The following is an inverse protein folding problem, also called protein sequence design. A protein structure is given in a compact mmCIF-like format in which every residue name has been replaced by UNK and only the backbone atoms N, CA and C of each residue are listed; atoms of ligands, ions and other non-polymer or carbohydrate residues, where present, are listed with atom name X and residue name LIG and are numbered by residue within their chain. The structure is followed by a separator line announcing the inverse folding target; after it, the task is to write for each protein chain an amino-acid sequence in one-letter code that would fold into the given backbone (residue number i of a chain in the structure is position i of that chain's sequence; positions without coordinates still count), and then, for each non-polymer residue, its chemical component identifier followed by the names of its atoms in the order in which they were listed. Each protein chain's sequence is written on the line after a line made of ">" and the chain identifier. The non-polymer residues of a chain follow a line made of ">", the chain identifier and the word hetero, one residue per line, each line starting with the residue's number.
data_IF_184939198158
#
_entry.id   IF_184939198158
#
_cell.length_a   1.000
_cell.length_b   1.000
_cell.length_c   1.000
_cell.angle_alpha   90.00
_cell.angle_beta   90.00
_cell.angle_gamma   90.00
#
_symmetry.space_group_name_H-M   'P 1'
#
loop_
_entity.id
_entity.type
_entity.pdbx_description
1 polymer ?
#
# COMPACT_ATOMS: atom_id res chain seq x y z
N UNK A 1 3.91 -9.70 -11.41
CA UNK A 1 3.69 -10.01 -9.86
C UNK A 1 3.46 -8.61 -9.31
N UNK A 2 3.07 -7.76 -10.22
CA UNK A 2 2.76 -6.23 -9.08
C UNK A 2 1.29 -6.15 -8.40
N UNK A 3 0.50 -7.21 -9.01
CA UNK A 3 -1.11 -7.36 -8.19
C UNK A 3 -0.99 -8.04 -6.98
N UNK A 4 -0.33 -9.10 -6.96
CA UNK A 4 0.53 -9.74 -5.67
C UNK A 4 0.71 -8.74 -4.72
N UNK A 5 1.55 -7.74 -4.85
CA UNK A 5 2.10 -6.89 -3.54
C UNK A 5 0.76 -6.01 -3.02
N UNK A 6 -0.22 -5.75 -3.87
CA UNK A 6 -1.43 -4.84 -3.27
C UNK A 6 -2.11 -6.06 -2.67
N UNK A 7 -2.18 -7.28 -2.91
CA UNK A 7 -2.94 -8.22 -2.43
C UNK A 7 -2.70 -8.75 -1.16
N UNK A 8 -0.97 -8.62 -0.95
CA UNK A 8 -0.29 -9.15 0.20
C UNK A 8 -0.47 -7.34 1.17
N UNK A 9 -1.05 -6.56 0.90
CA UNK A 9 -1.19 -5.25 1.46
C UNK A 9 -2.56 -5.47 2.08
N UNK A 10 -3.18 -5.84 1.09
CA UNK A 10 -4.53 -5.81 1.42
C UNK A 10 -4.73 -7.03 2.71
N UNK A 11 -4.25 -8.08 3.05
CA UNK A 11 -3.91 -9.01 3.60
C UNK A 11 -3.49 -8.42 4.87
N UNK A 12 -2.35 -8.02 4.71
CA UNK A 12 -1.78 -7.14 6.33
C UNK A 12 -2.76 -5.92 7.16
N UNK A 13 -3.75 -5.38 6.00
CA UNK A 13 -4.76 -4.58 6.62
C UNK A 13 -5.68 -4.96 7.16
N UNK A 14 -6.09 -6.11 6.55
CA UNK A 14 -7.26 -7.25 7.32
C UNK A 14 -7.35 -7.34 8.59
N UNK A 15 -6.06 -7.98 8.29
CA UNK A 15 -5.75 -8.64 9.46
C UNK A 15 -5.32 -7.88 10.49
N UNK A 16 -4.95 -6.64 10.80
CA UNK A 16 -5.14 -5.90 11.23
C UNK A 16 -5.99 -5.60 12.18
N UNK A 17 -7.23 -4.78 10.86
CA UNK A 17 -8.47 -4.30 11.69
C UNK A 17 -9.00 -5.28 12.51
N UNK A 18 -9.36 -6.83 11.99
CA UNK A 18 -9.68 -7.82 12.61
C UNK A 18 -8.90 -8.06 14.49
N UNK A 19 -7.78 -7.66 14.55
CA UNK A 19 -6.91 -7.68 15.70
C UNK A 19 -7.78 -6.36 16.34
N UNK A 20 -8.07 -5.37 16.37
CA UNK A 20 -8.56 -4.02 16.24
C UNK A 20 -10.41 -3.95 16.87
N UNK A 21 -10.52 -5.33 16.74
CA UNK A 21 -12.24 -5.49 16.80
C UNK A 21 -12.96 -5.51 15.61
N UNK A 22 -12.79 -5.25 14.45
CA UNK A 22 -13.38 -5.13 13.33
C UNK A 22 -14.02 -6.76 12.70
N UNK A 23 -15.44 -7.05 12.56
CA UNK A 23 -15.09 -7.95 11.65
C UNK A 23 -14.21 -8.10 10.45
N UNK A 24 -13.94 -9.72 9.97
CA UNK A 24 -13.05 -10.01 8.54
C UNK A 24 -13.78 -9.14 7.36
N UNK A 25 -15.81 -9.08 6.99
CA UNK A 25 -16.18 -8.99 6.16
C UNK A 25 -15.61 -7.05 6.27
N UNK A 26 -15.74 -6.50 7.54
CA UNK A 26 -16.19 -5.25 7.68
C UNK A 26 -14.73 -4.60 7.10
N UNK A 27 -13.63 -5.36 7.72
CA UNK A 27 -12.41 -4.85 7.69
C UNK A 27 -11.50 -5.21 5.72
N UNK A 28 -12.46 -6.04 4.98
CA UNK A 28 -12.04 -6.46 3.72
C UNK A 28 -12.88 -5.26 2.94
N UNK A 29 -14.10 -5.05 3.18
CA UNK A 29 -15.12 -4.26 2.50
C UNK A 29 -14.72 -2.24 2.89
N UNK A 30 -13.81 -2.12 3.79
CA UNK A 30 -13.51 -1.09 3.94
C UNK A 30 -11.88 -1.07 3.36
N UNK A 31 -11.57 -1.97 3.36
CA UNK A 31 -10.02 -2.09 2.81
C UNK A 31 -9.83 -2.07 1.28
N UNK A 32 -10.62 -3.09 0.82
CA UNK A 32 -10.86 -2.60 -0.48
C UNK A 32 -11.78 -1.60 -1.36
N UNK A 33 -12.39 -1.18 -1.00
CA UNK A 33 -13.47 0.40 -0.83
C UNK A 33 -12.37 1.24 -0.62
N UNK A 34 -11.79 1.44 0.04
CA UNK A 34 -10.41 2.29 0.12
C UNK A 34 -9.08 2.41 -1.26
N UNK A 35 -8.63 0.94 -1.34
CA UNK A 35 -7.60 0.55 -2.32
C UNK A 35 -8.56 1.45 -3.62
N UNK A 36 -9.71 1.07 -4.04
CA UNK A 36 -10.40 1.10 -4.92
C UNK A 36 -10.56 2.76 -5.68
N UNK A 37 -11.10 3.22 -4.40
CA UNK A 37 -11.01 4.75 -4.31
C UNK A 37 -9.98 5.69 -4.75
N UNK A 38 -8.71 4.80 -4.04
CA UNK A 38 -7.58 6.02 -4.19
C UNK A 38 -6.59 5.59 -5.22
N UNK A 39 -7.18 4.63 -5.94
CA UNK A 39 -6.39 3.78 -6.93
C UNK A 39 -7.11 5.14 -8.41
N UNK A 40 -8.66 4.89 -8.33
CA UNK A 40 -9.44 6.26 -9.27
C UNK A 40 -8.89 7.27 -9.14
N UNK A 41 -8.49 8.05 -7.56
CA UNK A 41 -8.11 9.46 -7.75
C UNK A 41 -7.24 9.60 -8.06
N UNK A 42 -6.25 8.84 -8.04
CA UNK A 42 -4.75 8.71 -8.90
C UNK A 42 -4.64 8.71 -10.08
N UNK A 43 -5.97 8.25 -10.99
CA UNK A 43 -6.22 8.33 -12.00
C UNK A 43 -6.95 9.09 -12.83
N UNK A 44 -8.12 9.75 -11.70
CA UNK A 44 -8.66 10.99 -12.20
C UNK A 44 -8.15 12.55 -12.29
N UNK A 45 -7.72 12.40 -11.04
CA UNK A 45 -7.39 14.04 -10.59
C UNK A 45 -5.92 14.65 -11.18
N UNK A 46 -5.49 13.82 -11.54
CA UNK A 46 -4.25 14.50 -12.41
C UNK A 46 -3.35 15.49 -11.62
N UNK A 47 -3.29 14.36 -10.57
CA UNK A 47 -2.06 15.56 -9.20
C UNK A 47 -1.07 13.19 -8.95
N UNK A 48 -0.20 13.97 -8.37
CA UNK A 48 0.18 13.43 -7.96
C UNK A 48 0.25 12.11 -7.07
N UNK A 49 0.49 11.03 -6.14
CA UNK A 49 0.38 10.50 -5.13
C UNK A 49 0.99 11.16 -3.89
N UNK A 50 2.08 11.60 -4.18
CA UNK A 50 2.29 12.73 -2.72
C UNK A 50 1.52 14.13 -2.61
N UNK A 51 0.86 14.63 -3.62
CA UNK A 51 0.22 15.62 -3.44
C UNK A 51 -1.22 14.90 -2.89
N UNK A 52 -2.05 14.16 -3.36
CA UNK A 52 -2.80 13.36 -2.68
C UNK A 52 -2.95 12.76 -1.51
N UNK A 53 -1.40 12.21 -0.78
CA UNK A 53 -1.08 11.77 0.37
C UNK A 53 -1.29 13.22 1.16
N UNK A 54 -0.40 14.44 0.84
CA UNK A 54 -0.59 15.57 1.91
C UNK A 54 -1.87 15.75 1.75
N UNK A 55 -2.42 15.97 1.25
CA UNK A 55 -4.16 16.37 1.18
C UNK A 55 -4.71 15.62 1.79
N UNK A 56 -4.49 14.44 2.57
CA UNK A 56 -5.76 13.52 3.49
C UNK A 56 -4.56 13.61 4.79
N UNK A 57 -4.04 14.01 5.13
CA UNK A 57 -2.54 14.32 5.79
C UNK A 57 -2.89 15.24 6.38
N UNK A 58 -3.57 15.65 8.21
CA UNK A 58 -3.63 16.66 8.69
C UNK A 58 -2.68 16.48 9.87
N UNK A 59 -1.94 17.76 10.45
CA UNK A 59 -0.97 17.88 11.32
C UNK A 59 -1.32 17.30 12.40
N UNK A 60 -0.69 16.24 13.30
CA UNK A 60 -1.32 15.76 14.47
C UNK A 60 -2.33 14.86 14.09
N UNK A 61 -2.72 14.43 12.84
CA UNK A 61 -4.00 13.64 12.92
C UNK A 61 -3.80 12.15 12.85
N UNK A 62 -4.79 11.72 12.82
CA UNK A 62 -4.77 10.15 13.00
C UNK A 62 -3.90 9.04 11.47
N UNK A 63 -4.11 10.18 10.23
CA UNK A 63 -3.41 9.92 9.48
C UNK A 63 -1.81 9.88 9.23
N UNK A 64 -1.54 11.38 9.74
CA UNK A 64 0.18 11.71 9.81
C UNK A 64 0.57 10.34 11.24
N UNK A 65 -0.13 10.28 12.26
CA UNK A 65 0.03 9.07 12.69
C UNK A 65 1.03 7.75 12.08
N UNK A 66 -0.14 7.18 11.65
CA UNK A 66 -0.13 5.75 10.82
C UNK A 66 1.30 6.11 9.43
N UNK A 67 1.35 7.44 9.11
CA UNK A 67 2.19 7.46 8.22
C UNK A 67 3.56 7.46 9.00
N UNK A 68 3.59 7.83 9.88
CA UNK A 68 4.83 7.69 11.06
C UNK A 68 4.99 5.96 10.91
N UNK A 69 4.33 5.37 11.23
CA UNK A 69 4.57 4.20 11.79
C UNK A 69 5.18 3.79 10.78
N UNK A 70 4.49 3.70 9.32
CA UNK A 70 5.19 3.03 7.86
C UNK A 70 6.54 3.53 8.06
N UNK A 71 7.00 4.90 7.78
CA UNK A 71 8.58 5.29 7.65
C UNK A 71 9.35 4.87 8.91
N UNK A 72 8.64 4.78 10.06
CA UNK A 72 9.45 3.90 11.57
C UNK A 72 9.75 2.44 11.00
N UNK A 73 8.89 1.93 10.28
CA UNK A 73 8.67 0.61 10.07
C UNK A 73 10.14 0.12 8.56
N UNK A 74 10.59 1.82 8.08
CA UNK A 74 11.06 1.04 6.69
C UNK A 74 10.61 0.66 5.98
N UNK A 75 9.02 1.51 5.50
CA UNK A 75 8.21 0.91 4.33
C UNK A 75 8.99 0.80 3.09
N UNK A 76 9.04 2.09 3.10
CA UNK A 76 10.14 2.87 1.64
C UNK A 76 11.28 1.51 1.27
N UNK A 77 12.08 1.23 2.16
CA UNK A 77 13.12 0.60 1.95
C UNK A 77 12.61 -0.83 1.72
N UNK A 78 11.88 -1.22 2.12
CA UNK A 78 11.36 -2.83 1.89
C UNK A 78 10.25 -2.83 0.37
N UNK A 79 9.65 -1.61 0.29
CA UNK A 79 9.52 -1.36 -1.28
C UNK A 79 10.03 -1.50 -2.07
N UNK A 80 11.37 -1.07 -2.03
CA UNK A 80 12.65 -0.78 -2.86
C UNK A 80 13.25 -2.38 -3.00
N UNK A 81 13.57 -2.98 -1.64
CA UNK A 81 13.83 -4.41 -1.84
C UNK A 81 12.92 -4.97 -2.67
N UNK A 82 11.59 -4.84 -2.37
CA UNK A 82 11.03 -6.15 -3.19
C UNK A 82 10.96 -6.24 -4.95
N UNK A 83 10.69 -4.76 -5.13
CA UNK A 83 10.68 -4.31 -6.59
C UNK A 83 12.63 -4.94 -7.19
N UNK A 84 13.37 -4.98 -6.99
CA UNK A 84 14.91 -4.91 -6.70
C UNK A 84 15.27 -6.85 -7.00
N UNK A 85 14.24 -7.25 -5.63
CA UNK A 85 13.96 -8.71 -5.45
C UNK A 85 13.66 -9.61 -7.34
N UNK A 86 12.00 -8.77 -7.22
CA UNK A 86 11.47 -9.12 -8.65
C UNK A 86 12.25 -9.02 -9.90
N UNK A 87 13.04 -7.96 -9.97
CA UNK A 87 13.65 -7.38 -10.98
C UNK A 87 14.96 -8.21 -11.68
N UNK A 88 15.61 -8.60 -10.29
CA UNK A 88 16.66 -9.92 -10.30
C UNK A 88 16.37 -11.13 -10.59
N UNK A 89 15.11 -11.58 -10.42
CA UNK A 89 14.53 -12.77 -10.68
C UNK A 89 13.85 -13.06 -12.01
N UNK A 90 13.58 -11.60 -12.31
CA UNK A 90 12.99 -11.69 -13.96
C UNK A 90 14.61 -11.67 -14.70
N UNK A 91 14.78 -11.11 -14.52
CA UNK A 91 16.54 -11.09 -15.19
C UNK A 91 17.10 -12.41 -15.30
N UNK A 92 17.19 -13.10 -13.89
CA UNK A 92 17.80 -14.50 -14.31
C UNK A 92 16.76 -15.68 -15.23
N UNK A 93 15.58 -15.34 -15.10
CA UNK A 93 14.89 -16.30 -15.80
C UNK A 93 14.61 -15.92 -16.94
N UNK A 94 14.89 -14.78 -17.78
CA UNK A 94 14.78 -14.16 -19.10
C UNK A 94 15.96 -15.53 -19.86
N UNK A 95 15.68 -15.72 -20.95
CA UNK A 95 16.22 -16.52 -21.38
C UNK A 95 17.90 -15.95 -22.35
N UNK A 96 19.14 -16.89 -22.11
CA UNK A 96 19.57 -16.45 -22.60
C UNK A 96 20.42 -16.69 -23.84
N UNK A 97 20.81 -16.00 -24.67
CA UNK A 97 21.32 -15.63 -26.54
C UNK A 97 22.47 -15.91 -26.69
#
# INVERSE_FOLDING_TARGET
>A
SGPAYFFLMVEAMVEAGVSMGLTRQVATQLTVGTISGSAKMLQDSGKSATQLREAVTSPGGTTAAGLRAFEDGGFRSTVYNVLEAAAKKSEQLRPKM
#
